data_IF_749689911950
#
_entry.id   IF_749689911950
#
_cell.length_a   1.000
_cell.length_b   1.000
_cell.length_c   1.000
_cell.angle_alpha   90.00
_cell.angle_beta   90.00
_cell.angle_gamma   90.00
#
_symmetry.space_group_name_H-M   'P 1'
#
loop_
_entity.id
_entity.type
_entity.pdbx_description
1 polymer ?
#
# COMPACT_ATOMS: atom_id res chain seq x y z
N UNK A 1 6.04 -22.11 9.04
CA UNK A 1 5.40 -20.95 9.59
C UNK A 1 5.05 -20.76 8.20
N UNK A 2 3.26 -20.11 8.78
CA UNK A 2 2.19 -20.12 8.01
C UNK A 2 2.51 -18.64 7.49
N UNK A 3 1.74 -18.14 6.30
CA UNK A 3 1.71 -16.93 5.49
C UNK A 3 1.37 -16.13 6.47
N UNK A 4 0.44 -15.77 7.36
CA UNK A 4 0.15 -14.85 8.11
C UNK A 4 1.35 -15.17 9.39
N UNK A 5 1.41 -15.54 10.04
CA UNK A 5 2.47 -15.70 10.72
C UNK A 5 4.03 -15.29 10.50
N UNK A 6 4.21 -15.43 9.47
CA UNK A 6 5.66 -14.84 8.28
C UNK A 6 5.39 -13.27 7.63
N UNK A 7 4.34 -12.64 7.29
CA UNK A 7 3.86 -11.62 7.33
C UNK A 7 4.17 -10.75 8.61
N UNK A 8 3.31 -11.44 9.89
CA UNK A 8 3.33 -10.44 10.99
C UNK A 8 4.75 -10.45 11.72
N UNK A 9 5.21 -11.46 11.71
CA UNK A 9 6.77 -11.73 12.33
C UNK A 9 7.97 -10.64 11.74
N UNK A 10 7.71 -11.13 10.10
CA UNK A 10 8.26 -9.22 9.59
C UNK A 10 8.14 -7.84 9.87
N UNK A 11 7.15 -7.84 9.86
CA UNK A 11 6.25 -6.50 10.01
C UNK A 11 6.54 -5.98 11.66
N UNK A 12 6.75 -6.75 12.69
CA UNK A 12 7.22 -6.84 14.13
C UNK A 12 8.95 -6.54 14.34
N UNK A 13 9.90 -6.56 12.69
CA UNK A 13 11.22 -6.62 13.26
C UNK A 13 11.71 -7.82 13.84
N UNK A 14 10.98 -9.29 13.14
CA UNK A 14 11.31 -10.93 13.61
C UNK A 14 11.70 -11.42 12.39
N UNK A 15 13.37 -12.12 12.41
CA UNK A 15 13.42 -13.40 11.58
C UNK A 15 11.93 -14.48 11.18
N UNK A 16 12.53 -14.49 9.86
CA UNK A 16 11.27 -15.25 9.02
C UNK A 16 11.92 -16.64 8.50
N UNK A 17 11.18 -17.79 7.53
CA UNK A 17 12.19 -18.83 7.37
C UNK A 17 12.49 -17.94 6.03
N UNK A 18 11.84 -17.63 5.57
CA UNK A 18 11.97 -16.60 4.12
C UNK A 18 11.32 -15.54 4.36
N UNK A 19 11.05 -14.36 3.33
CA UNK A 19 10.99 -13.01 3.04
C UNK A 19 9.60 -13.41 2.83
N UNK A 20 8.65 -12.49 3.72
CA UNK A 20 7.68 -12.44 2.68
C UNK A 20 6.96 -11.90 1.49
N UNK A 21 6.26 -12.44 0.46
CA UNK A 21 6.02 -12.01 -0.65
C UNK A 21 4.69 -11.37 -0.89
N UNK A 22 4.44 -10.10 -0.98
CA UNK A 22 3.19 -9.40 -2.09
C UNK A 22 3.09 -9.30 -3.24
N UNK A 23 1.54 -9.98 -4.04
CA UNK A 23 0.81 -9.34 -5.03
C UNK A 23 -0.20 -9.24 -4.89
N UNK A 24 -0.65 -8.19 -4.94
CA UNK A 24 -2.19 -8.16 -4.79
C UNK A 24 -3.50 -8.19 -3.16
N UNK A 25 -2.34 -7.85 -2.35
CA UNK A 25 -3.31 -7.57 -1.22
C UNK A 25 -3.62 -6.17 -0.93
N UNK A 26 -3.20 -5.49 -1.99
CA UNK A 26 -3.36 -3.59 -2.13
C UNK A 26 -3.55 -3.50 -3.81
N UNK A 27 -4.26 -2.71 -3.67
CA UNK A 27 -4.66 -1.66 -5.30
C UNK A 27 -3.15 -1.64 -6.27
N UNK A 28 -2.32 -1.27 -5.10
CA UNK A 28 -1.11 -0.67 -5.31
C UNK A 28 0.18 -1.38 -5.37
N UNK A 29 -0.11 -2.66 -4.78
CA UNK A 29 0.93 -4.31 -5.42
C UNK A 29 -0.28 -4.93 -6.48
N UNK A 30 -1.12 -4.83 -6.91
CA UNK A 30 -1.76 -5.19 -8.31
C UNK A 30 -0.93 -5.38 -9.21
N UNK A 31 -1.90 -5.90 -10.51
CA UNK A 31 -1.24 -6.04 -11.40
C UNK A 31 -1.95 -6.35 -12.66
N UNK A 32 -1.83 -5.37 -13.49
CA UNK A 32 -2.70 -5.05 -14.90
C UNK A 32 -2.97 -6.28 -15.66
N UNK A 33 -4.61 -6.19 -15.63
CA UNK A 33 -5.59 -7.60 -16.46
C UNK A 33 -4.64 -8.43 -17.46
N UNK A 34 -4.17 -7.26 -18.65
CA UNK A 34 -3.86 -7.73 -19.87
C UNK A 34 -2.39 -8.65 -19.06
N UNK A 35 -1.56 -8.15 -18.28
CA UNK A 35 0.18 -8.82 -18.11
C UNK A 35 -0.37 -9.80 -17.28
N UNK A 36 -1.42 -9.51 -16.22
CA UNK A 36 -1.88 -10.89 -15.62
C UNK A 36 -2.44 -12.35 -15.98
N UNK A 37 -3.34 -12.14 -17.40
CA UNK A 37 -3.47 -13.29 -18.18
C UNK A 37 -2.59 -13.65 -18.79
N UNK A 38 -1.52 -13.23 -19.69
CA UNK A 38 -0.58 -13.74 -20.05
C UNK A 38 0.68 -14.02 -18.78
N UNK A 39 0.93 -13.62 -17.81
CA UNK A 39 1.75 -14.57 -16.30
C UNK A 39 1.27 -16.27 -16.49
N UNK A 40 -0.66 -16.03 -16.12
CA UNK A 40 -1.04 -17.38 -15.96
C UNK A 40 -1.11 -18.33 -17.46
N UNK A 41 -0.74 -17.31 -18.19
CA UNK A 41 -1.05 -18.53 -19.35
C UNK A 41 0.69 -19.29 -19.27
N UNK A 42 1.36 -18.02 -19.07
CA UNK A 42 3.22 -18.46 -18.59
C UNK A 42 3.37 -19.64 -17.79
N UNK A 43 2.60 -19.33 -16.74
CA UNK A 43 2.44 -20.70 -15.94
C UNK A 43 1.56 -21.57 -15.95
N UNK A 44 0.91 -22.12 -17.17
CA UNK A 44 0.01 -22.87 -17.40
C UNK A 44 -1.63 -22.76 -16.43
N UNK A 45 -2.10 -21.77 -15.97
CA UNK A 45 -2.83 -21.34 -15.19
C UNK A 45 -4.02 -20.75 -16.15
N UNK A 46 -5.42 -21.86 -16.16
CA UNK A 46 -6.46 -21.38 -17.87
C UNK A 46 -7.43 -20.74 -17.09
N UNK A 47 -7.87 -20.46 -16.00
CA UNK A 47 -9.30 -19.74 -15.55
C UNK A 47 -9.16 -18.03 -15.88
N UNK A 48 -10.48 -17.94 -16.01
CA UNK A 48 -10.99 -16.37 -16.37
C UNK A 48 -10.14 -15.80 -15.68
N UNK A 49 -9.56 -14.61 -16.28
CA UNK A 49 -8.89 -13.15 -15.60
C UNK A 49 -9.86 -12.06 -15.71
N UNK A 50 -10.16 -11.87 -14.10
CA UNK A 50 -11.15 -11.17 -13.57
C UNK A 50 -10.85 -10.13 -13.31
N UNK A 51 -11.65 -8.71 -13.99
CA UNK A 51 -10.62 -7.10 -13.56
C UNK A 51 -11.57 -6.70 -12.35
N UNK A 52 -11.09 -6.45 -11.39
CA UNK A 52 -11.56 -5.90 -9.77
C UNK A 52 -11.06 -4.59 -9.71
N UNK A 53 -10.07 -3.73 -10.03
CA UNK A 53 -10.31 -2.46 -10.35
C UNK A 53 -10.53 -1.60 -11.93
N UNK A 54 -11.78 -1.06 -11.67
CA UNK A 54 -12.18 -0.48 -13.23
C UNK A 54 -11.32 0.68 -13.46
N UNK A 55 -10.68 1.00 -12.78
CA UNK A 55 -10.01 2.26 -13.34
C UNK A 55 -8.58 2.34 -13.52
N UNK A 56 -7.87 1.74 -13.04
CA UNK A 56 -6.30 1.07 -13.39
C UNK A 56 -6.53 -0.13 -13.77
N UNK A 57 -7.61 -0.84 -14.40
CA UNK A 57 -8.01 -2.10 -14.52
C UNK A 57 -7.25 -3.25 -14.32
N UNK A 58 -6.99 -3.56 -13.04
CA UNK A 58 -6.23 -4.83 -12.24
C UNK A 58 -7.15 -5.78 -12.10
N UNK A 59 -6.46 -7.27 -12.29
CA UNK A 59 -6.71 -8.37 -12.04
C UNK A 59 -7.19 -8.61 -10.56
N UNK A 60 -8.19 -9.78 -10.72
CA UNK A 60 -8.30 -10.32 -9.38
C UNK A 60 -7.08 -11.44 -9.33
N UNK A 61 -5.79 -11.37 -8.00
CA UNK A 61 -4.91 -12.55 -7.95
C UNK A 61 -5.51 -13.64 -7.48
N UNK A 62 -5.47 -14.59 -8.42
CA UNK A 62 -6.08 -15.55 -7.96
C UNK A 62 -5.26 -16.54 -6.85
N UNK A 63 -5.55 -17.68 -5.97
CA UNK A 63 -4.85 -18.66 -5.36
C UNK A 63 -3.76 -19.36 -6.11
N UNK A 64 -4.48 -20.25 -7.38
CA UNK A 64 -3.60 -20.85 -8.01
C UNK A 64 -1.91 -20.29 -8.29
N UNK A 65 -1.97 -18.89 -8.64
CA UNK A 65 -1.08 -17.90 -9.04
C UNK A 65 -0.39 -17.81 -7.62
N UNK A 66 -1.47 -16.80 -6.34
CA UNK A 66 -0.93 -17.00 -5.14
C UNK A 66 0.56 -17.96 -4.87
N UNK A 67 -0.11 -19.04 -4.65
CA UNK A 67 0.71 -20.38 -4.31
C UNK A 67 1.96 -20.63 -5.33
N UNK A 68 1.62 -20.54 -6.18
CA UNK A 68 3.00 -21.05 -7.56
C UNK A 68 3.78 -19.81 -7.06
N UNK A 69 3.41 -18.38 -7.18
CA UNK A 69 4.46 -16.94 -7.03
C UNK A 69 5.03 -17.20 -5.07
N UNK A 70 4.62 -17.75 -3.96
CA UNK A 70 4.63 -17.92 -2.73
C UNK A 70 4.52 -16.54 -2.09
N UNK A 71 2.87 -15.52 -2.52
CA UNK A 71 2.53 -14.76 -1.81
C UNK A 71 1.95 -14.95 -0.72
N UNK A 72 1.92 -14.06 0.33
CA UNK A 72 1.92 -14.24 1.96
C UNK A 72 0.60 -13.79 2.02
N UNK A 73 -0.02 -12.14 1.29
CA UNK A 73 -0.93 -11.54 1.81
C UNK A 73 -1.92 -11.18 0.87
N UNK A 74 -3.87 -11.47 1.31
CA UNK A 74 -4.60 -10.96 0.68
C UNK A 74 -5.09 -9.84 1.21
N UNK A 75 -5.98 -9.02 -0.15
CA UNK A 75 -6.88 -7.97 0.26
C UNK A 75 -8.02 -8.17 0.78
N UNK A 76 -8.62 -7.48 1.56
CA UNK A 76 -10.39 -7.75 1.65
C UNK A 76 -10.47 -5.88 1.39
N UNK A 77 -11.52 -6.25 -0.01
CA UNK A 77 -11.92 -4.93 -0.50
C UNK A 77 -12.82 -4.82 -0.08
N UNK A 78 -13.13 -3.57 -0.79
CA UNK A 78 -15.01 -2.76 -0.25
C UNK A 78 -15.74 -2.61 -1.46
N UNK A 79 -17.15 -3.30 -1.71
CA UNK A 79 -18.02 -3.77 -2.97
C UNK A 79 -17.82 -2.56 -3.93
N UNK A 80 -17.43 -1.79 -3.67
CA UNK A 80 -17.86 -1.16 -4.98
C UNK A 80 -16.69 -0.60 -5.01
N UNK A 81 -15.86 -0.36 -7.02
CA UNK A 81 -15.18 0.23 -7.26
C UNK A 81 -15.01 1.73 -7.68
N UNK A 82 -14.24 2.73 -7.49
CA UNK A 82 -14.32 3.79 -8.19
C UNK A 82 -14.46 3.70 -9.56
N UNK A 83 -15.76 4.29 -10.68
CA UNK A 83 -16.24 5.01 -9.93
C UNK A 83 -17.85 4.61 -9.77
N UNK A 84 -17.98 3.70 -8.88
CA UNK A 84 -19.43 2.63 -8.66
C UNK A 84 -19.70 1.87 -9.35
N UNK A 85 -19.20 1.06 -9.87
CA UNK A 85 -19.46 -0.52 -10.08
C UNK A 85 -18.91 -1.29 -9.40
N UNK A 86 -19.81 -1.98 -8.90
CA UNK A 86 -19.76 -2.87 -7.29
C UNK A 86 -19.26 -4.40 -7.99
N UNK A 87 -18.16 -4.39 -7.51
CA UNK A 87 -17.42 -5.84 -7.23
C UNK A 87 -18.46 -6.94 -6.27
N UNK A 88 -19.50 -6.85 -7.25
CA UNK A 88 -20.40 -8.30 -6.65
C UNK A 88 -19.52 -9.73 -7.62
N UNK A 89 -19.29 -10.78 -6.96
CA UNK A 89 -18.55 -11.89 -7.21
C UNK A 89 -19.59 -12.59 -8.32
N UNK A 90 -20.64 -12.01 -8.52
CA UNK A 90 -21.60 -12.34 -9.03
C UNK A 90 -22.21 -11.81 -10.65
N UNK A 91 -22.44 -11.52 -11.27
CA UNK A 91 -22.54 -11.24 -13.00
C UNK A 91 -21.47 -10.93 -13.35
N UNK A 92 -20.35 -11.60 -13.71
CA UNK A 92 -18.99 -11.58 -14.09
C UNK A 92 -19.43 -11.16 -15.96
N UNK A 93 -19.11 -11.10 -16.99
CA UNK A 93 -19.16 -10.61 -18.34
C UNK A 93 -18.33 -10.52 -19.17
N UNK A 94 -18.24 -11.37 -20.23
CA UNK A 94 -17.04 -10.87 -21.41
C UNK A 94 -16.63 -9.52 -21.49
N UNK A 95 -15.07 -9.16 -21.78
CA UNK A 95 -14.89 -8.34 -22.35
C UNK A 95 -13.53 -8.55 -23.16
N UNK A 96 -13.33 -7.54 -23.79
CA UNK A 96 -11.60 -7.64 -24.54
C UNK A 96 -11.31 -6.48 -24.12
N UNK A 97 -10.08 -6.70 -23.84
CA UNK A 97 -8.58 -5.27 -24.07
C UNK A 97 -8.35 -4.82 -25.64
N UNK A 98 -8.20 -3.36 -25.45
CA UNK A 98 -7.31 -3.32 -27.23
C UNK A 98 -6.64 -4.39 -27.58
N UNK A 99 -5.54 -4.80 -27.15
CA UNK A 99 -4.76 -5.79 -27.30
C UNK A 99 -5.37 -7.15 -27.93
N UNK A 100 -6.77 -7.40 -27.92
CA UNK A 100 -7.42 -8.52 -27.82
C UNK A 100 -7.44 -9.62 -26.58
N UNK A 101 -7.06 -9.12 -25.20
CA UNK A 101 -6.68 -9.89 -24.02
C UNK A 101 -8.52 -10.24 -23.34
N UNK A 102 -8.43 -11.46 -23.44
CA UNK A 102 -10.00 -11.81 -23.02
C UNK A 102 -10.15 -11.94 -21.23
N UNK A 103 -10.71 -10.81 -21.32
CA UNK A 103 -11.12 -10.59 -19.79
C UNK A 103 -12.63 -10.69 -19.28
N UNK A 104 -12.94 -11.20 -17.84
CA UNK A 104 -14.18 -10.77 -17.41
C UNK A 104 -14.26 -9.72 -15.94
N UNK A 105 -14.94 -8.73 -16.84
CA UNK A 105 -15.53 -7.80 -16.28
C UNK A 105 -16.81 -8.08 -14.97
N UNK A 106 -17.40 -6.64 -14.17
CA UNK A 106 -18.38 -6.88 -13.31
C UNK A 106 -19.42 -6.38 -14.58
N UNK A 107 -20.90 -7.20 -14.34
CA UNK A 107 -21.76 -7.19 -15.02
C UNK A 107 -22.26 -5.75 -15.27
N UNK A 108 -22.41 -4.43 -14.30
CA UNK A 108 -22.60 -3.26 -14.14
C UNK A 108 -21.57 -2.42 -15.19
N UNK A 109 -20.23 -2.86 -15.75
CA UNK A 109 -18.88 -2.22 -16.41
C UNK A 109 -20.02 -2.09 -17.75
N UNK A 110 -20.49 -1.09 -18.23
CA UNK A 110 -20.97 -0.59 -19.21
C UNK A 110 -20.29 1.01 -20.08
N UNK A 111 -19.08 0.65 -20.52
CA UNK A 111 -18.33 2.14 -20.76
C UNK A 111 -19.34 2.02 -22.52
N UNK A 112 -19.41 3.43 -22.53
CA UNK A 112 -19.60 4.14 -24.47
C UNK A 112 -17.82 3.92 -24.71
N UNK A 113 -18.40 3.42 -26.17
CA UNK A 113 -17.56 3.90 -27.33
C UNK A 113 -17.61 5.09 -28.04
N UNK A 114 -16.68 5.76 -28.13
CA UNK A 114 -16.44 6.96 -28.43
C UNK A 114 -16.63 7.15 -29.90
N UNK A 115 -17.10 7.96 -31.30
CA UNK A 115 -16.19 7.89 -32.20
C UNK A 115 -14.46 8.00 -32.42
N UNK A 116 -13.82 8.61 -31.62
CA UNK A 116 -11.99 8.58 -31.78
C UNK A 116 -11.89 7.08 -31.12
N UNK A 117 -12.49 6.09 -30.53
CA UNK A 117 -12.05 4.82 -30.46
C UNK A 117 -11.72 4.30 -29.09
N UNK A 118 -11.91 5.90 -27.94
CA UNK A 118 -11.83 5.70 -26.59
C UNK A 118 -12.73 5.10 -25.82
N UNK A 119 -13.16 4.31 -24.70
CA UNK A 119 -14.30 3.63 -23.98
C UNK A 119 -14.35 5.20 -22.60
N UNK A 120 -15.25 5.45 -22.79
CA UNK A 120 -16.09 6.48 -21.95
C UNK A 120 -17.02 6.06 -20.32
N UNK A 121 -16.77 5.99 -19.29
CA UNK A 121 -17.27 5.50 -17.90
C UNK A 121 -18.29 6.65 -17.64
N UNK A 122 -19.76 5.99 -17.29
CA UNK A 122 -20.60 7.29 -17.02
C UNK A 122 -21.38 6.96 -15.95
N UNK A 123 -21.50 8.05 -14.80
CA UNK A 123 -22.69 8.00 -13.59
C UNK A 123 -23.37 8.54 -14.25
N UNK A 124 -24.99 8.35 -14.01
CA UNK A 124 -25.97 8.99 -14.34
C UNK A 124 -25.69 9.85 -15.22
N UNK A 125 -25.35 9.05 -16.93
CA UNK A 125 -25.19 9.96 -17.85
C UNK A 125 -24.39 10.89 -17.68
N UNK A 126 -23.64 11.30 -16.94
CA UNK A 126 -22.09 11.94 -17.01
C UNK A 126 -20.97 11.35 -16.98
N UNK A 127 -19.82 12.05 -18.48
CA UNK A 127 -18.74 11.09 -17.89
C UNK A 127 -17.81 11.41 -16.68
N UNK A 128 -17.15 10.28 -16.59
CA UNK A 128 -15.94 10.46 -14.87
C UNK A 128 -15.08 9.53 -15.37
N UNK A 129 -14.79 8.90 -16.54
CA UNK A 129 -13.54 8.09 -16.49
C UNK A 129 -13.12 7.89 -18.11
N UNK A 130 -12.47 7.94 -18.37
CA UNK A 130 -11.93 7.85 -20.21
C UNK A 130 -11.15 6.72 -20.54
N UNK A 131 -10.97 5.82 -21.22
CA UNK A 131 -9.59 4.93 -21.53
C UNK A 131 -9.77 5.38 -22.72
N UNK A 132 -8.20 5.90 -23.21
CA UNK A 132 -8.02 6.01 -24.64
C UNK A 132 -7.79 4.76 -25.54
N UNK A 133 -7.90 4.71 -26.88
CA UNK A 133 -7.86 4.11 -27.81
C UNK A 133 -6.69 3.19 -27.64
N UNK A 134 -6.51 2.09 -27.57
CA UNK A 134 -5.08 1.57 -27.32
C UNK A 134 -4.66 1.08 -25.58
N UNK A 135 -5.57 2.06 -25.36
CA UNK A 135 -4.65 2.20 -23.62
C UNK A 135 -5.60 0.97 -22.68
N UNK A 136 -4.31 0.95 -21.73
CA UNK A 136 -5.05 -0.16 -20.73
C UNK A 136 -5.44 0.09 -18.87
N UNK A 137 -6.30 1.69 -18.93
CA UNK A 137 -6.48 2.11 -17.66
C UNK A 137 -7.28 2.89 -18.50
N UNK A 138 -8.32 3.36 -17.21
CA UNK A 138 -9.12 4.83 -16.96
C UNK A 138 -8.61 5.93 -16.23
N UNK A 139 -8.34 7.21 -17.24
CA UNK A 139 -8.03 8.24 -16.51
C UNK A 139 -8.99 8.46 -15.90
N UNK A 140 -9.38 9.65 -14.54
CA UNK A 140 -10.22 10.28 -13.76
C UNK A 140 -10.78 11.41 -14.92
N UNK A 141 -11.97 11.83 -15.74
CA UNK A 141 -12.09 12.97 -16.16
C UNK A 141 -13.45 13.94 -15.95
N UNK A 142 -13.87 13.05 -14.49
CA UNK A 142 -14.86 14.01 -13.58
C UNK A 142 -13.88 14.69 -13.04
N UNK A 143 -14.12 16.71 -13.13
CA UNK A 143 -13.60 17.58 -12.50
C UNK A 143 -15.08 17.52 -11.24
N UNK A 144 -14.56 17.29 -10.42
CA UNK A 144 -15.04 17.19 -8.32
C UNK A 144 -14.19 18.73 -8.60
N UNK A 145 -15.25 19.22 -8.00
CA UNK A 145 -15.08 21.40 -6.85
C UNK A 145 -14.14 20.44 -6.37
N UNK A 146 -12.86 21.45 -6.21
CA UNK A 146 -12.10 21.00 -5.69
C UNK A 146 -12.14 21.59 -4.33
N UNK A 147 -11.32 21.20 -3.35
CA UNK A 147 -11.46 21.07 -1.73
C UNK A 147 -11.65 23.14 -1.53
N UNK A 148 -10.83 23.69 -2.66
CA UNK A 148 -10.92 25.17 -2.24
C UNK A 148 -11.63 25.70 -2.65
N UNK A 149 -13.14 24.66 -2.84
CA UNK A 149 -14.30 25.99 -2.88
C UNK A 149 -15.43 25.18 -2.82
N UNK A 150 -15.26 24.37 -1.00
CA UNK A 150 -16.42 23.97 -0.78
C UNK A 150 -16.64 24.91 0.45
N UNK A 151 -18.25 25.07 0.52
CA UNK A 151 -18.64 25.30 2.03
C UNK A 151 -18.60 24.12 3.19
N UNK A 152 -17.53 24.38 3.82
CA UNK A 152 -17.66 23.75 4.62
C UNK A 152 -18.49 23.11 5.64
N UNK A 153 -19.29 23.71 6.23
CA UNK A 153 -20.88 24.10 6.69
C UNK A 153 -21.77 23.01 6.33
N UNK A 154 -21.69 22.83 4.75
CA UNK A 154 -22.47 22.32 4.25
C UNK A 154 -22.24 20.88 3.64
N UNK A 155 -20.72 20.99 3.19
CA UNK A 155 -20.39 20.06 2.92
C UNK A 155 -20.04 18.81 4.01
N UNK A 156 -21.26 17.52 3.43
CA UNK A 156 -20.81 16.29 4.41
C UNK A 156 -20.10 15.31 3.74
N UNK A 157 -18.72 14.58 4.15
CA UNK A 157 -17.95 13.71 3.84
C UNK A 157 -18.56 12.24 3.92
N UNK A 158 -18.59 11.48 3.04
CA UNK A 158 -18.95 10.29 2.99
C UNK A 158 -18.62 9.14 4.13
N UNK A 159 -19.61 8.55 4.79
CA UNK A 159 -19.23 7.12 5.81
C UNK A 159 -19.42 6.30 5.34
N UNK A 160 -18.39 5.05 5.77
CA UNK A 160 -18.87 3.82 4.83
C UNK A 160 -20.26 3.10 5.46
N UNK A 161 -21.27 2.71 4.65
CA UNK A 161 -22.10 2.03 4.82
C UNK A 161 -22.28 0.80 5.64
N UNK A 162 -23.62 0.77 6.48
CA UNK A 162 -23.48 -0.36 6.83
C UNK A 162 -23.60 -1.82 5.76
N UNK A 163 -23.85 -1.67 4.47
CA UNK A 163 -23.86 -3.15 3.77
C UNK A 163 -22.17 -2.83 2.76
N UNK A 164 -21.66 -1.63 3.39
CA UNK A 164 -20.08 -1.90 2.82
C UNK A 164 -19.39 -2.73 3.78
N UNK A 165 -19.90 -2.45 5.46
CA UNK A 165 -18.58 -3.12 6.95
C UNK A 165 -19.60 -4.73 6.50
N UNK A 166 -20.76 -4.74 6.51
CA UNK A 166 -21.08 -6.50 6.69
C UNK A 166 -20.73 -7.32 5.49
N UNK A 167 -20.38 -6.62 3.72
CA UNK A 167 -19.24 -6.77 2.72
C UNK A 167 -17.95 -7.37 3.48
N UNK A 168 -17.47 -6.18 4.06
CA UNK A 168 -15.96 -6.27 4.36
C UNK A 168 -16.02 -7.33 5.55
N UNK A 169 -16.94 -7.50 6.58
CA UNK A 169 -16.98 -8.68 7.44
C UNK A 169 -16.92 -9.63 7.07
N UNK A 170 -18.04 -9.91 6.07
CA UNK A 170 -17.83 -10.99 5.31
C UNK A 170 -16.97 -12.09 4.79
N UNK A 171 -16.27 -10.63 3.97
CA UNK A 171 -15.14 -11.40 3.08
C UNK A 171 -13.94 -11.71 3.89
N UNK A 172 -13.39 -10.41 5.48
CA UNK A 172 -13.01 -11.28 6.38
C UNK A 172 -12.36 -12.17 6.60
N UNK A 173 -14.00 -12.36 7.30
CA UNK A 173 -14.59 -14.06 8.06
C UNK A 173 -14.01 -14.82 7.32
N UNK A 174 -14.65 -15.31 6.05
CA UNK A 174 -14.37 -15.85 5.22
C UNK A 174 -12.67 -16.55 4.74
N UNK A 175 -12.02 -15.51 4.54
CA UNK A 175 -10.46 -15.44 4.21
C UNK A 175 -9.95 -15.52 4.95
N UNK A 176 -10.01 -15.30 6.55
CA UNK A 176 -9.35 -15.56 8.00
C UNK A 176 -9.52 -17.43 8.13
N UNK A 177 -10.68 -17.37 7.81
CA UNK A 177 -10.83 -18.99 8.68
C UNK A 177 -10.68 -20.11 7.38
N UNK A 178 -10.82 -19.88 6.22
CA UNK A 178 -10.40 -21.11 4.97
C UNK A 178 -8.87 -20.44 4.37
N UNK A 179 -7.99 -19.70 5.03
CA UNK A 179 -6.85 -18.73 3.99
C UNK A 179 -5.48 -18.98 5.55
N UNK A 180 -4.59 -18.89 5.42
CA UNK A 180 -3.11 -19.03 6.05
C UNK A 180 -2.74 -17.35 5.47
N UNK A 181 -3.37 -16.61 4.54
CA UNK A 181 -2.62 -15.46 4.16
C UNK A 181 -2.94 -14.04 5.20
N UNK A 182 -1.96 -13.31 5.32
CA UNK A 182 -2.51 -11.99 6.23
C UNK A 182 -3.26 -11.42 5.28
N UNK A 183 -3.98 -10.62 5.83
CA UNK A 183 -5.12 -9.88 5.59
C UNK A 183 -5.19 -8.14 5.68
N UNK A 184 -5.09 -7.70 4.49
CA UNK A 184 -4.64 -5.84 4.59
C UNK A 184 -6.33 -5.10 3.91
N UNK A 185 -6.47 -3.91 4.45
CA UNK A 185 -7.83 -3.60 4.43
C UNK A 185 -7.55 -2.29 4.15
N UNK A 186 -7.86 -1.57 2.91
CA UNK A 186 -7.75 -0.13 3.50
C UNK A 186 -9.11 0.50 3.55
N UNK A 187 -8.69 1.67 4.66
CA UNK A 187 -10.03 2.30 5.29
C UNK A 187 -9.02 3.87 5.40
N UNK A 188 -9.01 4.30 4.21
CA UNK A 188 -8.66 6.04 3.70
C UNK A 188 -9.99 6.67 4.39
N UNK A 189 -9.38 7.85 5.05
CA UNK A 189 -10.50 9.38 5.32
C UNK A 189 -11.75 9.25 4.00
N UNK A 190 -12.76 10.01 4.44
CA UNK A 190 -13.84 9.93 2.78
C UNK A 190 -13.06 10.62 1.81
N UNK A 191 -12.03 11.52 1.77
CA UNK A 191 -10.89 11.85 1.17
C UNK A 191 -9.56 11.39 2.01
N UNK A 192 -8.64 11.11 0.96
CA UNK A 192 -7.30 11.53 1.18
C UNK A 192 -7.05 13.09 1.72
N UNK A 193 -6.36 13.39 2.80
CA UNK A 193 -6.30 14.71 3.29
C UNK A 193 -5.56 15.75 2.40
N UNK A 194 -4.38 14.96 1.90
CA UNK A 194 -3.81 16.04 0.91
C UNK A 194 -4.26 15.63 -0.77
N UNK A 195 -4.08 14.93 -1.03
CA UNK A 195 -3.90 14.19 -2.86
C UNK A 195 -5.51 14.20 -3.38
N UNK A 196 -6.57 13.46 -1.92
CA UNK A 196 -7.55 13.65 -2.40
C UNK A 196 -8.34 14.70 -2.45
N UNK A 197 -7.85 16.21 -1.32
CA UNK A 197 -8.93 17.53 -1.40
C UNK A 197 -8.66 17.85 -2.38
N UNK A 198 -7.56 17.36 -3.51
CA UNK A 198 -6.96 18.52 -4.90
C UNK A 198 -7.20 17.62 -5.58
N UNK A 199 -8.00 16.88 -5.43
CA UNK A 199 -8.82 15.80 -6.79
C UNK A 199 -9.65 17.19 -7.85
N UNK A 200 -9.93 17.88 -7.57
CA UNK A 200 -10.79 18.76 -8.54
C UNK A 200 -10.08 19.89 -9.70
N UNK A 201 -9.19 20.30 -8.17
CA UNK A 201 -8.18 21.83 -8.78
C UNK A 201 -7.02 21.94 -7.91
N UNK A 202 -5.53 20.96 -8.50
CA UNK A 202 -4.43 20.79 -7.29
C UNK A 202 -3.72 21.87 -7.48
N UNK A 203 -3.89 23.09 -8.47
CA UNK A 203 -3.07 24.22 -8.29
C UNK A 203 -4.38 25.30 -7.12
N UNK A 204 -5.32 25.35 -6.83
CA UNK A 204 -5.81 26.09 -6.72
C UNK A 204 -5.71 25.63 -4.74
N UNK A 205 -6.00 24.26 -4.61
CA UNK A 205 -5.66 23.33 -3.31
C UNK A 205 -4.11 23.61 -2.81
N UNK A 206 -3.25 23.87 -3.33
CA UNK A 206 -2.01 23.89 -2.97
C UNK A 206 -2.00 25.47 -2.63
N UNK A 207 -2.34 26.15 -3.44
CA UNK A 207 -2.90 27.97 -3.14
C UNK A 207 -3.46 28.29 -1.53
N UNK A 208 -4.28 27.51 -1.77
CA UNK A 208 -5.21 27.26 -0.51
C UNK A 208 -4.55 26.82 0.67
N UNK A 209 -3.89 25.69 0.67
CA UNK A 209 -2.88 25.31 1.91
C UNK A 209 -2.20 25.88 2.15
N UNK A 210 -1.24 26.78 1.94
CA UNK A 210 -0.34 27.79 1.75
C UNK A 210 -1.07 29.26 2.33
N UNK A 211 -2.65 29.94 1.89
CA UNK A 211 -3.06 31.40 2.49
C UNK A 211 -4.11 31.18 3.20
N UNK A 212 -4.47 29.86 3.37
CA UNK A 212 -5.95 30.36 4.12
C UNK A 212 -5.95 28.87 5.28
N UNK A 213 -4.70 28.42 6.03
CA UNK A 213 -4.71 27.32 7.15
C UNK A 213 -5.48 27.21 7.97
N UNK A 214 -6.18 28.04 8.65
CA UNK A 214 -7.75 27.72 9.11
C UNK A 214 -8.94 26.88 8.37
N UNK A 215 -9.34 27.46 7.40
CA UNK A 215 -10.12 26.65 6.25
C UNK A 215 -9.45 25.32 5.69
N UNK A 216 -8.62 25.14 5.95
CA UNK A 216 -7.98 23.98 5.72
C UNK A 216 -7.88 22.73 6.81
N UNK A 217 -8.01 23.18 8.37
CA UNK A 217 -7.96 22.72 9.23
C UNK A 217 -9.48 22.48 9.60
N UNK A 218 -10.18 23.50 9.60
CA UNK A 218 -11.74 23.05 9.61
C UNK A 218 -12.36 22.11 8.58
N UNK A 219 -11.92 21.64 7.30
CA UNK A 219 -12.22 20.88 6.57
C UNK A 219 -11.49 19.31 6.93
N UNK A 220 -10.34 19.33 7.32
CA UNK A 220 -9.55 17.80 7.48
C UNK A 220 -10.22 17.77 9.10
N UNK A 221 -10.69 18.72 9.88
CA UNK A 221 -11.33 18.16 10.92
C UNK A 221 -12.49 17.16 10.96
N UNK A 222 -13.24 17.70 10.04
CA UNK A 222 -14.56 17.46 9.27
C UNK A 222 -14.32 16.12 9.14
N UNK A 223 -13.27 15.73 7.84
CA UNK A 223 -12.84 14.76 7.15
C UNK A 223 -12.91 13.60 8.32
N UNK A 224 -12.08 13.84 9.08
CA UNK A 224 -10.64 13.06 10.28
C UNK A 224 -11.81 12.85 11.56
N UNK A 225 -13.32 13.72 11.73
CA UNK A 225 -14.34 13.11 12.08
C UNK A 225 -15.25 12.23 11.75
N UNK A 226 -15.59 12.20 10.75
CA UNK A 226 -15.76 10.85 9.55
C UNK A 226 -14.88 9.76 9.77
N UNK A 227 -13.90 9.96 9.59
CA UNK A 227 -12.91 8.99 9.24
C UNK A 227 -12.87 8.10 10.45
N UNK A 228 -12.39 8.47 12.05
CA UNK A 228 -12.76 7.94 13.31
C UNK A 228 -14.16 7.65 13.72
N UNK A 229 -15.33 8.04 13.24
CA UNK A 229 -16.45 6.77 13.29
C UNK A 229 -16.19 5.48 12.28
N UNK A 230 -15.56 5.86 11.12
CA UNK A 230 -15.51 4.92 10.12
C UNK A 230 -14.63 3.62 10.79
N UNK A 231 -13.56 3.95 10.98
CA UNK A 231 -12.33 3.27 12.21
C UNK A 231 -12.78 2.66 13.29
N UNK A 232 -14.05 3.35 13.98
CA UNK A 232 -14.62 2.37 14.77
C UNK A 232 -15.85 0.95 14.43
N UNK A 233 -15.99 1.36 13.56
CA UNK A 233 -17.17 0.89 12.94
C UNK A 233 -16.33 -0.29 12.09
N UNK A 234 -15.57 -0.40 11.24
CA UNK A 234 -14.72 -1.38 11.05
C UNK A 234 -14.05 -2.04 11.87
N UNK A 235 -13.27 -1.76 12.59
CA UNK A 235 -12.58 -2.22 13.88
C UNK A 235 -13.84 -3.42 14.88
N UNK A 236 -14.78 -2.91 14.85
CA UNK A 236 -15.60 -4.21 15.15
C UNK A 236 -16.34 -5.06 14.57
N UNK A 237 -16.44 -4.74 13.37
CA UNK A 237 -16.94 -5.16 12.24
C UNK A 237 -15.67 -6.67 11.83
N UNK A 238 -14.49 -6.34 11.51
CA UNK A 238 -13.59 -7.46 11.35
C UNK A 238 -12.76 -7.85 12.43
N UNK A 239 -12.86 -7.06 13.57
CA UNK A 239 -12.27 -7.87 14.45
C UNK A 239 -10.66 -7.84 14.34
N UNK A 240 -9.95 -9.32 14.90
CA UNK A 240 -9.06 -9.18 14.83
C UNK A 240 -8.12 -10.20 13.44
N UNK A 241 -9.57 -10.04 12.46
CA UNK A 241 -9.54 -11.15 11.31
C UNK A 241 -8.40 -10.47 10.32
N UNK A 242 -8.77 -9.23 10.08
CA UNK A 242 -8.18 -8.27 9.56
C UNK A 242 -6.47 -7.97 10.26
N UNK A 243 -5.51 -8.20 10.07
CA UNK A 243 -3.81 -7.57 10.66
C UNK A 243 -3.32 -6.13 10.07
N UNK A 244 -3.92 -5.75 8.66
CA UNK A 244 -2.99 -4.16 8.45
C UNK A 244 -4.18 -3.76 8.03
N UNK A 245 -4.07 -2.19 8.36
CA UNK A 245 -4.98 -1.06 7.99
C UNK A 245 -3.75 -0.46 7.36
N UNK A 246 -4.18 -0.65 5.91
CA UNK A 246 -3.76 0.06 4.84
C UNK A 246 -4.31 2.29 4.68
N UNK A 247 -3.47 3.05 4.70
CA UNK A 247 -4.42 4.47 4.31
C UNK A 247 -3.45 5.00 3.25
N UNK A 248 -3.76 5.22 2.21
CA UNK A 248 -3.19 6.24 1.00
C UNK A 248 -3.28 7.68 1.14
N UNK A 249 -1.92 8.18 0.81
CA UNK A 249 -2.00 9.84 0.38
C UNK A 249 -0.38 9.94 -0.18
N UNK A 250 -0.17 10.96 -1.31
CA UNK A 250 1.03 10.88 -1.67
C UNK A 250 1.24 12.13 -1.30
N UNK A 251 2.86 11.93 -0.96
CA UNK A 251 3.62 13.46 -0.17
C UNK A 251 4.88 13.52 -1.09
N UNK A 252 5.47 12.69 -1.48
CA UNK A 252 6.54 12.64 -3.02
C UNK A 252 6.05 12.47 -4.18
N UNK A 253 6.91 13.16 -4.73
CA UNK A 253 7.51 12.99 -6.27
C UNK A 253 8.47 12.48 -6.77
N UNK A 254 8.92 11.62 -7.40
CA UNK A 254 10.59 11.47 -7.83
C UNK A 254 12.21 11.82 -7.08
N UNK A 255 11.23 13.47 -7.32
CA UNK A 255 12.78 14.35 -7.01
C UNK A 255 12.75 15.08 -5.40
N UNK A 256 11.25 14.95 -5.16
CA UNK A 256 11.14 15.59 -3.94
C UNK A 256 9.77 15.48 -2.86
N UNK A 257 9.73 16.37 -2.10
CA UNK A 257 8.29 15.90 -0.91
C UNK A 257 7.30 17.20 -1.86
N UNK A 258 5.88 16.91 -2.03
CA UNK A 258 5.23 17.95 -2.55
C UNK A 258 4.94 18.88 -1.68
N UNK A 259 5.15 18.91 -0.25
CA UNK A 259 5.17 19.84 0.73
C UNK A 259 6.17 20.11 1.43
N UNK A 260 6.68 21.06 2.24
CA UNK A 260 7.77 21.03 3.10
C UNK A 260 7.32 19.90 4.64
N UNK A 261 8.09 19.94 5.02
CA UNK A 261 7.90 18.65 6.59
C UNK A 261 7.24 19.27 7.35
N UNK A 262 7.39 20.66 7.21
CA UNK A 262 6.58 21.81 8.28
C UNK A 262 5.11 22.03 8.10
N UNK A 263 5.17 22.13 6.94
CA UNK A 263 3.90 22.12 6.37
C UNK A 263 3.16 20.65 6.50
N UNK A 264 3.79 20.01 6.18
CA UNK A 264 3.19 18.50 7.00
C UNK A 264 2.65 17.96 8.33
N UNK A 265 3.77 18.55 8.90
CA UNK A 265 3.61 18.40 10.84
C UNK A 265 2.27 19.32 11.26
N UNK A 266 2.14 20.51 10.59
CA UNK A 266 1.45 21.35 10.82
C UNK A 266 -0.15 20.87 10.26
N UNK A 267 -0.09 20.88 9.34
CA UNK A 267 -1.81 20.78 8.97
C UNK A 267 -1.91 19.05 8.13
N UNK A 268 -0.86 18.35 8.36
CA UNK A 268 -1.52 16.92 7.71
C UNK A 268 -1.42 16.17 8.79
N UNK A 269 -0.34 16.14 9.23
CA UNK A 269 -0.03 15.07 10.64
C UNK A 269 -0.69 14.84 11.82
N UNK A 270 -1.29 15.76 12.18
CA UNK A 270 -2.27 15.54 13.49
C UNK A 270 -3.48 14.86 13.35
N UNK A 271 -4.00 14.99 11.82
CA UNK A 271 -5.62 14.73 11.53
C UNK A 271 -4.82 13.32 11.30
N UNK A 272 -4.20 12.65 10.59
CA UNK A 272 -3.41 11.19 10.33
C UNK A 272 -3.30 10.81 11.78
N UNK A 273 -2.15 11.55 12.71
CA UNK A 273 -2.03 10.52 13.87
C UNK A 273 -3.22 10.64 15.10
N UNK A 274 -4.13 11.00 14.62
CA UNK A 274 -5.73 10.45 15.84
C UNK A 274 -6.32 9.62 15.74
N UNK A 275 -5.88 9.51 13.96
CA UNK A 275 -6.27 7.89 13.58
C UNK A 275 -5.89 6.70 13.81
N UNK A 276 -4.68 6.94 13.72
CA UNK A 276 -3.04 5.99 13.38
C UNK A 276 -3.33 5.59 15.58
N UNK A 277 -3.41 6.54 16.18
CA UNK A 277 -3.28 6.77 17.65
C UNK A 277 -4.29 6.02 18.18
N UNK A 278 -5.87 6.21 17.84
CA UNK A 278 -6.63 5.23 18.21
C UNK A 278 -7.04 4.16 17.47
N UNK A 279 -6.32 3.68 16.28
CA UNK A 279 -6.29 2.36 15.93
C UNK A 279 -5.49 1.34 16.64
N UNK A 280 -4.07 2.03 17.32
CA UNK A 280 -3.13 1.34 18.27
C UNK A 280 -3.47 1.32 19.13
N UNK A 281 -4.34 2.35 19.96
CA UNK A 281 -4.93 1.76 21.24
C UNK A 281 -6.09 0.81 21.35
N UNK A 282 -6.80 0.76 20.80
CA UNK A 282 -8.29 -0.38 20.32
C UNK A 282 -8.11 -1.61 19.99
N UNK A 283 -7.40 -1.57 19.26
CA UNK A 283 -7.05 -2.71 18.26
C UNK A 283 -5.64 -3.46 18.14
N UNK A 284 -5.35 -4.55 17.36
CA UNK A 284 -4.21 -5.21 16.87
C UNK A 284 -3.46 -4.82 15.26
N UNK A 285 -4.38 -4.03 14.77
CA UNK A 285 -3.59 -3.66 13.50
C UNK A 285 -2.86 -2.53 13.38
N UNK A 286 -2.01 -2.91 12.53
CA UNK A 286 -0.79 -2.15 12.34
C UNK A 286 -1.09 -1.22 11.08
N UNK A 287 -0.82 -0.18 11.40
CA UNK A 287 -0.69 0.97 10.11
C UNK A 287 0.28 1.16 9.04
N UNK A 288 -0.30 0.74 7.74
CA UNK A 288 0.29 1.25 6.54
C UNK A 288 0.16 2.14 6.07
N UNK A 289 1.29 3.09 5.70
CA UNK A 289 0.85 4.44 4.77
C UNK A 289 1.07 3.82 3.56
N UNK A 290 0.48 4.52 2.33
CA UNK A 290 1.12 3.98 1.14
C UNK A 290 1.27 5.38 1.05
N UNK A 291 2.41 5.63 0.32
CA UNK A 291 2.78 7.01 -0.66
C UNK A 291 4.05 7.13 -0.94
N UNK A 292 3.82 7.28 -2.70
CA UNK A 292 4.96 7.27 -3.46
C UNK A 292 6.20 8.18 -3.21
N UNK A 293 7.45 8.56 -4.01
CA UNK A 293 8.37 9.28 -3.89
C UNK A 293 9.22 9.42 -3.57
N UNK A 294 9.80 10.68 -3.17
CA UNK A 294 11.17 10.82 -2.14
C UNK A 294 11.14 10.91 -0.74
N UNK A 295 10.70 10.31 -0.49
CA UNK A 295 10.00 9.86 0.79
C UNK A 295 10.93 10.48 2.31
N UNK A 296 12.54 10.09 2.29
CA UNK A 296 13.52 10.08 2.81
C UNK A 296 13.18 11.33 4.54
N UNK A 297 13.22 12.26 4.03
CA UNK A 297 13.17 13.46 4.63
C UNK A 297 11.84 13.56 5.54
N UNK A 298 10.91 12.93 5.04
CA UNK A 298 9.46 12.91 6.26
C UNK A 298 9.29 11.13 6.66
N UNK A 299 10.53 10.28 6.77
CA UNK A 299 10.06 9.23 7.07
C UNK A 299 10.01 9.55 8.92
N UNK A 300 11.26 10.13 9.56
CA UNK A 300 10.69 10.87 11.28
C UNK A 300 9.50 11.04 11.55
N UNK A 301 8.78 11.97 10.65
CA UNK A 301 7.46 12.78 10.84
C UNK A 301 6.47 11.14 10.80
N UNK A 302 6.75 10.25 10.01
CA UNK A 302 5.57 9.41 9.19
C UNK A 302 5.50 8.43 10.61
N UNK A 303 6.55 8.08 11.48
CA UNK A 303 7.29 7.27 12.25
C UNK A 303 6.53 7.71 13.65
N UNK A 304 6.70 9.07 14.04
CA UNK A 304 5.94 10.01 14.83
C UNK A 304 4.17 10.45 15.05
N UNK A 305 4.23 9.84 13.55
CA UNK A 305 2.31 9.91 13.03
C UNK A 305 1.97 8.66 13.70
N UNK A 306 2.69 7.68 13.84
CA UNK A 306 2.20 6.52 14.23
C UNK A 306 2.24 5.27 12.75
N UNK A 307 3.08 5.57 11.73
CA UNK A 307 3.04 4.21 10.82
C UNK A 307 4.11 3.28 11.38
N UNK A 308 3.53 2.28 11.42
CA UNK A 308 4.17 0.91 11.44
C UNK A 308 5.10 0.27 10.03
N UNK A 309 4.06 0.53 9.17
CA UNK A 309 4.55 -0.15 7.77
C UNK A 309 4.67 1.24 6.30
N UNK A 310 5.89 1.18 5.92
CA UNK A 310 5.74 2.33 4.50
C UNK A 310 5.79 1.94 3.22
N UNK A 311 4.91 1.70 2.88
CA UNK A 311 4.71 1.57 1.20
C UNK A 311 4.15 2.20 0.20
N UNK A 312 4.98 2.31 -1.00
CA UNK A 312 6.21 1.61 -1.46
C UNK A 312 7.28 1.78 -0.74
N UNK A 313 8.18 1.31 -1.05
CA UNK A 313 9.49 1.87 -1.14
C UNK A 313 10.14 1.91 -2.64
N UNK A 314 10.07 2.99 -3.18
CA UNK A 314 10.42 3.62 -4.36
C UNK A 314 11.84 3.78 -4.58
N UNK A 315 12.33 2.88 -4.91
CA UNK A 315 13.92 2.77 -4.92
C UNK A 315 14.44 3.79 -6.11
N UNK A 316 13.59 4.00 -7.11
CA UNK A 316 14.51 4.70 -8.28
C UNK A 316 13.96 6.41 -7.51
N UNK A 317 13.59 6.43 -6.25
CA UNK A 317 12.92 8.05 -5.93
C UNK A 317 14.20 7.94 -4.99
N UNK A 318 14.39 9.82 -5.69
CA UNK A 318 15.68 10.54 -4.55
C UNK A 318 15.96 10.46 -2.84
N UNK A 319 17.07 9.53 -2.88
CA UNK A 319 17.20 9.18 -1.47
C UNK A 319 16.26 8.13 -0.62
N UNK A 320 15.91 7.23 -1.90
CA UNK A 320 15.22 5.83 -1.06
C UNK A 320 15.67 4.57 -1.67
N UNK A 321 17.05 4.83 -1.54
CA UNK A 321 17.98 4.11 -1.62
C UNK A 321 17.81 2.33 -0.63
N UNK A 322 17.48 1.16 -0.76
CA UNK A 322 17.63 0.37 0.12
C UNK A 322 18.35 0.19 1.30
N UNK A 323 19.16 0.82 1.16
CA UNK A 323 20.90 0.51 1.88
C UNK A 323 20.35 1.40 2.85
N UNK A 324 20.13 2.79 2.65
CA UNK A 324 20.33 4.32 3.62
C UNK A 324 19.10 3.66 4.72
N UNK A 325 18.02 3.43 3.83
CA UNK A 325 16.72 3.10 4.56
C UNK A 325 16.82 2.07 5.51
N UNK A 326 17.60 1.01 4.88
CA UNK A 326 17.67 0.25 6.33
C UNK A 326 18.62 0.32 7.31
N UNK A 327 19.61 0.89 7.15
CA UNK A 327 20.46 1.96 7.77
C UNK A 327 19.46 2.64 9.05
N UNK A 328 18.90 3.34 8.13
CA UNK A 328 18.45 4.60 9.24
C UNK A 328 17.10 4.24 10.07
N UNK A 329 16.55 3.52 9.05
CA UNK A 329 14.91 3.42 9.80
C UNK A 329 14.54 1.69 9.73
N UNK A 330 15.66 1.14 9.49
CA UNK A 330 14.87 -1.03 9.36
C UNK A 330 14.37 -1.19 10.97
N UNK A 331 14.86 -0.52 11.74
CA UNK A 331 14.60 -1.28 13.08
C UNK A 331 13.44 -0.03 13.98
N UNK A 332 12.50 0.75 13.31
CA UNK A 332 11.62 1.62 13.18
C UNK A 332 10.34 1.70 12.43
N UNK A 333 10.83 1.33 11.63
CA UNK A 333 9.43 1.12 10.56
C UNK A 333 9.37 0.28 9.61
N UNK A 334 8.72 -1.01 9.30
CA UNK A 334 9.07 -2.04 8.68
C UNK A 334 8.24 -1.64 6.92
N UNK A 335 9.37 -1.46 5.81
CA UNK A 335 9.49 -1.45 4.57
C UNK A 335 7.91 -2.59 3.42
N UNK A 336 7.58 -2.10 2.81
CA UNK A 336 6.92 -2.84 2.33
C UNK A 336 6.53 -2.59 0.70
N UNK A 337 7.03 -3.58 -0.36
CA UNK A 337 7.55 -2.97 -1.89
C UNK A 337 9.32 -2.89 -1.98
N UNK A 338 9.23 -2.28 -3.17
CA UNK A 338 10.67 -1.86 -3.53
C UNK A 338 11.68 -2.95 -4.00
N UNK A 339 11.40 -4.21 -4.49
CA UNK A 339 12.20 -5.74 -4.64
C UNK A 339 12.93 -5.13 -6.00
N UNK A 340 11.42 -4.37 -6.57
CA UNK A 340 12.53 -4.50 -7.96
C UNK A 340 11.96 -2.88 -8.96
N UNK A 341 12.38 -2.18 -9.91
CA UNK A 341 11.90 -0.70 -10.06
C UNK A 341 11.10 -1.38 -11.32
N UNK A 342 9.96 -0.55 -11.07
CA UNK A 342 8.84 -1.05 -11.66
C UNK A 342 8.92 -0.07 -13.19
N UNK A 343 10.19 1.01 -13.41
CA UNK A 343 9.41 2.09 -14.37
C UNK A 343 10.57 1.70 -15.59
N UNK A 344 11.83 1.05 -15.28
CA UNK A 344 12.97 0.77 -15.82
C UNK A 344 13.36 -0.97 -15.81
N UNK A 345 13.65 -1.83 -14.91
CA UNK A 345 14.51 -2.95 -14.61
C UNK A 345 13.00 -4.08 -14.83
N UNK A 346 12.33 -3.91 -14.30
CA UNK A 346 10.95 -4.83 -14.37
C UNK A 346 10.10 -4.91 -15.86
N UNK A 347 9.63 -3.77 -16.64
CA UNK A 347 9.07 -3.50 -17.71
C UNK A 347 10.51 -4.11 -18.72
N UNK A 348 11.71 -3.32 -18.45
CA UNK A 348 12.47 -3.15 -19.87
C UNK A 348 13.63 -3.93 -19.68
N UNK A 349 14.24 -4.75 -18.60
CA UNK A 349 15.13 -5.59 -18.18
C UNK A 349 15.08 -7.17 -19.06
N UNK A 350 16.16 -7.49 -18.61
CA UNK A 350 16.04 -9.00 -18.85
C UNK A 350 15.84 -10.07 -17.44
N UNK A 351 15.39 -10.87 -17.70
CA UNK A 351 14.72 -11.93 -16.34
C UNK A 351 16.20 -11.65 -15.48
N UNK A 352 16.95 -12.15 -15.61
CA UNK A 352 18.37 -12.34 -15.20
C UNK A 352 18.58 -10.76 -14.35
N UNK A 353 18.18 -9.60 -14.96
CA UNK A 353 18.67 -8.19 -14.31
C UNK A 353 17.71 -7.90 -13.32
N UNK A 354 16.03 -8.43 -13.46
CA UNK A 354 15.06 -8.49 -12.63
C UNK A 354 16.04 -8.83 -11.38
N UNK A 355 16.17 -10.35 -11.57
CA UNK A 355 16.83 -11.93 -10.54
C UNK A 355 18.02 -11.19 -9.70
N UNK A 356 18.90 -10.20 -10.06
CA UNK A 356 19.76 -9.57 -9.35
C UNK A 356 19.57 -8.22 -8.95
N UNK A 357 18.33 -7.53 -9.00
CA UNK A 357 17.99 -6.48 -8.27
C UNK A 357 16.94 -6.59 -7.19
N UNK A 358 16.42 -7.64 -7.73
CA UNK A 358 15.45 -8.48 -6.36
C UNK A 358 16.81 -9.26 -5.14
N UNK A 359 17.36 -9.55 -5.97
CA UNK A 359 18.69 -10.67 -5.04
C UNK A 359 19.18 -9.23 -4.06
N UNK A 360 19.68 -8.23 -4.71
CA UNK A 360 20.34 -7.13 -4.38
C UNK A 360 19.32 -5.95 -2.46
N UNK A 361 18.42 -6.03 -3.38
CA UNK A 361 17.51 -5.10 -2.04
C UNK A 361 16.61 -6.14 -1.20
N UNK A 362 16.58 -7.56 -1.63
CA UNK A 362 15.93 -8.44 -0.41
C UNK A 362 17.02 -8.59 0.29
N UNK A 363 18.22 -8.96 -0.39
CA UNK A 363 19.47 -9.07 1.08
C UNK A 363 19.70 -7.96 1.85
N UNK A 364 19.47 -6.67 1.30
CA UNK A 364 19.56 -5.72 1.97
C UNK A 364 18.68 -5.28 3.07
N UNK A 365 16.99 -5.31 2.70
CA UNK A 365 15.85 -4.94 3.71
C UNK A 365 15.79 -6.04 4.68
N UNK A 366 15.70 -6.99 3.69
CA UNK A 366 14.97 -8.53 5.09
C UNK A 366 15.83 -8.73 6.06
N UNK A 367 17.02 -8.24 6.34
CA UNK A 367 17.72 -9.03 7.39
C UNK A 367 17.12 -8.29 8.93
N UNK A 368 17.18 -9.18 9.89
CA UNK A 368 16.23 -8.50 11.16
C UNK A 368 14.93 -8.78 10.92
N UNK A 369 13.97 -9.01 9.67
CA UNK A 369 12.78 -8.86 10.11
C UNK A 369 12.46 -7.24 9.42
N UNK A 370 11.51 -6.25 9.35
CA UNK A 370 11.46 -5.07 9.20
C UNK A 370 10.77 -5.16 7.24
N UNK A 371 10.88 -6.06 6.14
CA UNK A 371 10.49 -5.88 5.24
C UNK A 371 9.48 -6.95 4.45
N UNK A 372 8.57 -6.81 3.68
CA UNK A 372 8.25 -7.30 2.70
C UNK A 372 7.88 -7.58 1.66
N UNK A 373 8.39 -8.70 0.45
CA UNK A 373 8.95 -8.22 -0.79
C UNK A 373 7.64 -7.96 -1.85
N UNK A 374 7.73 -7.08 -1.77
CA UNK A 374 6.90 -6.52 -3.56
C UNK A 374 7.35 -6.01 -4.66
N UNK A 375 6.98 -5.86 -5.64
CA UNK A 375 7.25 -4.51 -6.60
C UNK A 375 7.30 -3.41 -6.01
N UNK A 376 7.85 -2.19 -6.85
CA UNK A 376 7.31 -0.88 -5.82
C UNK A 376 5.96 -0.56 -5.87
N UNK A 377 5.41 -0.58 -7.38
CA UNK A 377 4.05 -0.32 -7.34
C UNK A 377 3.27 -1.41 -8.08
N UNK A 378 2.00 -1.27 -8.67
CA UNK A 378 1.25 -2.29 -9.44
C UNK A 378 2.04 -2.41 -10.43
N UNK A 379 2.04 -3.74 -10.93
CA UNK A 379 2.65 -4.75 -12.32
C UNK A 379 1.65 -3.99 -13.97
N UNK A 380 2.56 -2.70 -14.42
CA UNK A 380 1.75 -2.24 -15.36
C UNK A 380 1.48 -3.50 -16.48
N UNK A 381 0.57 -2.95 -17.60
CA UNK A 381 0.45 -3.45 -19.10
C UNK A 381 1.82 -3.18 -19.76
N UNK A 382 1.78 -4.47 -20.49
CA UNK A 382 3.26 -4.62 -21.04
C UNK A 382 4.56 -5.84 -20.95
N UNK A 383 4.52 -5.51 -18.72
CA UNK A 383 5.44 -6.23 -18.28
C UNK A 383 6.00 -7.26 -18.75
N UNK A 384 6.61 -8.37 -19.03
CA UNK A 384 6.99 -9.94 -19.43
C UNK A 384 6.77 -10.63 -18.36
N UNK A 385 5.86 -11.37 -18.86
CA UNK A 385 5.51 -12.53 -17.69
C UNK A 385 7.12 -13.03 -16.93
N UNK A 386 7.72 -13.70 -17.61
CA UNK A 386 9.05 -14.06 -17.56
C UNK A 386 9.90 -13.59 -16.78
N UNK A 387 9.71 -12.12 -16.43
CA UNK A 387 10.27 -10.64 -15.39
C UNK A 387 9.93 -10.95 -14.13
N UNK A 388 8.13 -11.20 -14.30
CA UNK A 388 7.53 -11.44 -13.26
C UNK A 388 7.95 -12.73 -12.83
N UNK A 389 7.67 -13.84 -13.35
CA UNK A 389 8.53 -15.32 -12.73
C UNK A 389 9.86 -14.77 -12.54
N UNK A 390 10.34 -14.18 -12.59
CA UNK A 390 12.07 -14.03 -11.59
C UNK A 390 12.38 -13.00 -10.66
N UNK A 391 10.95 -12.37 -10.91
CA UNK A 391 10.73 -10.67 -9.63
C UNK A 391 10.55 -12.38 -8.10
N UNK A 392 9.39 -13.10 -8.99
CA UNK A 392 8.63 -13.78 -7.27
C UNK A 392 9.84 -15.21 -7.21
N UNK A 393 10.39 -15.61 -8.21
CA UNK A 393 10.95 -17.20 -7.61
C UNK A 393 12.38 -16.61 -7.52
N UNK A 394 12.87 -15.41 -7.32
CA UNK A 394 13.94 -15.02 -6.94
C UNK A 394 13.85 -14.68 -5.36
N UNK A 395 12.93 -13.92 -5.09
CA UNK A 395 12.31 -13.50 -3.79
C UNK A 395 11.92 -14.73 -2.75
N UNK A 396 11.44 -15.89 -3.94
CA UNK A 396 11.15 -16.65 -2.52
C UNK A 396 12.49 -18.01 -2.40
N UNK A 397 13.63 -17.81 -3.29
CA UNK A 397 14.93 -18.75 -2.72
C UNK A 397 15.95 -17.73 -2.41
N UNK A 398 16.03 -16.66 -2.01
CA UNK A 398 16.75 -15.75 -1.31
C UNK A 398 17.07 -15.84 -0.10
N UNK A 399 18.02 -16.53 0.23
CA UNK A 399 18.57 -16.84 1.90
C UNK A 399 18.50 -15.42 2.24
N UNK A 400 18.17 -15.19 3.36
CA UNK A 400 17.78 -13.96 4.51
C UNK A 400 19.26 -14.61 5.30
N UNK A 401 20.43 -13.98 5.49
CA UNK A 401 21.38 -14.07 6.95
C UNK A 401 20.62 -13.82 7.54
N UNK A 402 20.47 -14.61 9.03
CA UNK A 402 20.23 -14.65 9.91
C UNK A 402 21.34 -13.82 10.74
N UNK A 403 20.93 -12.21 11.28
CA UNK A 403 21.84 -11.56 12.12
C UNK A 403 21.87 -12.65 13.42
N UNK A 404 23.59 -13.09 13.29
CA UNK A 404 23.75 -13.69 14.41
C UNK A 404 24.10 -12.78 15.43
N UNK A 405 22.93 -13.26 16.82
CA UNK A 405 22.70 -12.44 18.37
C UNK A 405 24.56 -12.94 18.67
N UNK A 406 25.34 -12.03 18.31
CA UNK A 406 26.51 -12.13 19.26
C UNK A 406 26.42 -11.59 20.54
N UNK A 407 26.38 -12.56 21.42
CA UNK A 407 26.12 -12.46 22.82
C UNK A 407 26.66 -11.51 22.98
N UNK A 408 25.75 -10.45 23.89
CA UNK A 408 26.23 -9.58 24.66
C UNK A 408 26.86 -10.47 25.99
N UNK A 409 28.07 -10.74 26.43
CA UNK A 409 29.28 -11.32 27.26
C UNK A 409 28.65 -10.35 27.91
N UNK A 410 27.89 -10.81 29.02
CA UNK A 410 28.24 -10.86 30.55
C UNK A 410 29.60 -10.53 31.22
N UNK A 411 30.39 -9.35 30.24
CA UNK A 411 31.48 -9.08 31.07
C UNK A 411 31.52 -7.38 31.60
N UNK A 412 30.74 -7.30 33.15
CA UNK A 412 31.43 -6.49 33.90
C UNK A 412 30.51 -6.26 35.43
N UNK A 413 30.42 -7.10 35.97
CA UNK A 413 30.34 -7.52 37.34
C UNK A 413 31.42 -7.57 38.27
N UNK A 414 32.48 -7.17 38.07
CA UNK A 414 32.96 -6.74 39.47
C UNK A 414 33.47 -5.71 40.22
N UNK A 415 33.06 -5.84 40.93
CA UNK A 415 32.67 -4.60 41.91
C UNK A 415 34.10 -4.80 42.48
N UNK A 416 33.86 -3.00 43.18
CA UNK A 416 35.24 -2.83 44.24
C UNK A 416 35.19 -3.39 45.21
N UNK A 417 36.47 -3.99 45.42
CA UNK A 417 37.05 -4.56 46.65
C UNK A 417 37.69 -3.46 47.48
N UNK A 418 36.92 -3.85 48.78
CA UNK A 418 36.96 -2.88 49.89
C UNK A 418 38.17 -3.06 50.02
N UNK A 419 39.42 -2.12 49.83
CA UNK A 419 40.19 -1.41 50.66
C UNK A 419 40.09 -0.64 52.16
N UNK A 420 40.67 -1.28 53.11
CA UNK A 420 40.54 -0.94 54.13
C UNK A 420 41.53 -0.01 54.40
N UNK A 421 41.39 1.04 55.50
CA UNK A 421 42.10 1.90 56.04
C UNK A 421 43.16 1.21 56.60
N UNK A 422 44.29 2.01 56.73
CA UNK A 422 45.43 2.01 57.72
C UNK A 422 46.05 3.73 57.69
N UNK A 423 45.53 4.65 58.61
CA UNK A 423 46.98 5.19 59.63
C UNK A 423 48.05 5.82 59.28
N UNK A 424 47.92 7.12 59.38
CA UNK A 424 48.66 7.20 60.27
C UNK A 424 49.51 8.74 59.62
N UNK A 425 49.70 9.71 60.43
CA UNK A 425 50.55 11.21 60.78
C UNK A 425 51.84 11.81 59.75
N UNK A 426 51.36 12.97 60.45
CA UNK A 426 51.87 14.27 60.37
C UNK A 426 52.94 14.81 59.34
N UNK A 427 52.74 16.01 58.75
CA UNK A 427 53.04 17.27 59.66
C UNK A 427 51.90 18.17 59.19
#
# INVERSE_FOLDING_TARGET
MTSRERVLRAINHQETDRVPIDLGATRQSGIAASTYHRLKEGLGIRTPTRVVDLIQFLADVERPVMERLGVDAMGVFRPETNPGVGIRKENWKPWRLFDGTPVEVPGGFNPRLEPDGSYVMLRANTPVARMPKDGFYFERIEKQPGAAHLDVDQWQPQEWTNEELEFVHAQAECLYENTEYALVCCVNPPQELFTGMGTGDFEAWWATLASEPEYVRALFEKTTGVWMKTLARFARAVGDKVQILQVTDDFGTQESLLLSVKMFRELIMPYYKRGFDWVHQNTKLKVMLHSDGALFPLIPSLIEMGVDILNPVQVNAKGMEPRGLKQEYGGKIAFWGGAVDCQQTLPFGRPGDVAREVEANVKTLAPGGGYVCAAVHNIQAGVPPENIIALFDTARRVAVPQCCHSERSEESRSGPGTMRDSSLRSE
#
